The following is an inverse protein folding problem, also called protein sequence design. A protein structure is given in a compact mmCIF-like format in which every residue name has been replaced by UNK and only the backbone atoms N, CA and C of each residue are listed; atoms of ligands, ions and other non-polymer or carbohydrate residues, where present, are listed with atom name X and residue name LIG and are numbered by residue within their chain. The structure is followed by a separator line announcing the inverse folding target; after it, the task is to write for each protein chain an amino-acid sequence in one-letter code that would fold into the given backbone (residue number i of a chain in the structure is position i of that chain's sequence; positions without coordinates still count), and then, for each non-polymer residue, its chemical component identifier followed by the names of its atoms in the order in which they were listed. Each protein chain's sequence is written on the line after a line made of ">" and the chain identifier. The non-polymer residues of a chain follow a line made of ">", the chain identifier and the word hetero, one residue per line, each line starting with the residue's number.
data_IF_607564328472
#
_entry.id   IF_607564328472
#
_cell.length_a   1.000
_cell.length_b   1.000
_cell.length_c   1.000
_cell.angle_alpha   90.00
_cell.angle_beta   90.00
_cell.angle_gamma   90.00
#
_symmetry.space_group_name_H-M   'P 1'
#
loop_
_entity.id
_entity.type
_entity.pdbx_description
1 polymer ?
#
# COMPACT_ATOMS: atom_id res chain seq x y z
N UNK A 1 21.07 3.42 2.94
CA UNK A 1 20.86 4.43 1.59
C UNK A 1 19.26 4.31 1.08
N UNK A 2 18.67 5.63 0.46
CA UNK A 2 17.91 5.12 -0.15
C UNK A 2 17.88 4.41 -1.70
N UNK A 3 16.58 3.40 -1.88
CA UNK A 3 16.84 2.90 -3.00
C UNK A 3 16.41 3.35 -4.25
N UNK A 4 17.14 3.48 -5.08
CA UNK A 4 17.21 4.22 -6.69
C UNK A 4 17.05 2.90 -7.46
N UNK A 5 15.47 3.51 -8.36
CA UNK A 5 15.31 1.95 -9.27
C UNK A 5 15.17 2.77 -11.15
N UNK A 6 15.87 2.08 -11.39
CA UNK A 6 15.85 2.50 -13.04
C UNK A 6 14.67 1.51 -13.72
N UNK A 7 14.43 2.75 -14.48
CA UNK A 7 12.97 2.24 -14.94
C UNK A 7 12.98 2.04 -16.23
N UNK A 8 12.51 1.17 -17.22
CA UNK A 8 12.76 1.28 -18.88
C UNK A 8 12.14 2.33 -19.77
N UNK A 9 11.08 3.32 -19.19
CA UNK A 9 10.60 4.23 -19.28
C UNK A 9 11.12 5.71 -19.11
N UNK A 10 10.72 6.44 -20.10
CA UNK A 10 10.75 7.49 -19.79
C UNK A 10 9.82 8.19 -18.33
N UNK A 11 8.82 7.77 -18.46
CA UNK A 11 8.23 8.60 -16.98
C UNK A 11 7.31 7.34 -16.55
N UNK A 12 7.10 7.45 -15.17
CA UNK A 12 6.07 6.94 -14.48
C UNK A 12 4.97 7.70 -14.68
N UNK A 13 3.63 6.70 -14.36
CA UNK A 13 3.05 7.76 -14.24
C UNK A 13 2.41 7.03 -13.08
N UNK A 14 1.05 7.89 -12.51
CA UNK A 14 0.06 7.34 -11.67
C UNK A 14 -1.65 7.65 -12.33
N UNK A 15 -2.19 6.79 -12.41
CA UNK A 15 -3.51 6.85 -12.80
C UNK A 15 -4.50 6.39 -11.22
N UNK A 16 -5.63 6.99 -11.58
CA UNK A 16 -6.30 6.77 -10.77
C UNK A 16 -6.80 4.92 -10.93
N UNK A 17 -7.81 4.46 -9.97
CA UNK A 17 -8.05 3.07 -9.88
C UNK A 17 -9.11 2.39 -10.79
N UNK A 18 -9.59 3.71 -11.29
CA UNK A 18 -11.37 3.96 -11.86
C UNK A 18 -11.32 3.76 -13.68
N UNK A 19 -9.84 4.70 -13.45
CA UNK A 19 -9.44 4.59 -14.94
C UNK A 19 -8.09 3.52 -15.78
N UNK A 20 -8.50 2.67 -14.85
CA UNK A 20 -7.17 1.52 -15.39
C UNK A 20 -7.99 0.28 -15.88
N UNK A 21 -7.50 -0.29 -17.30
CA UNK A 21 -7.92 -0.94 -18.45
C UNK A 21 -7.40 -2.24 -17.73
N UNK A 22 -7.94 -3.57 -18.72
CA UNK A 22 -6.85 -4.71 -18.80
C UNK A 22 -5.40 -4.65 -19.52
N UNK A 23 -5.23 -3.91 -20.29
CA UNK A 23 -4.22 -2.97 -20.75
C UNK A 23 -2.80 -2.90 -19.96
N UNK A 24 -3.11 -2.33 -18.74
CA UNK A 24 -2.69 -1.48 -17.58
C UNK A 24 -1.79 -2.78 -17.25
N UNK A 25 -0.33 -2.76 -17.43
CA UNK A 25 0.29 -3.33 -15.81
C UNK A 25 0.76 -2.56 -14.55
N UNK A 26 0.10 -2.21 -13.67
CA UNK A 26 0.85 -1.09 -12.44
C UNK A 26 2.05 -2.63 -12.09
N UNK A 27 3.25 -1.26 -11.48
CA UNK A 27 3.98 -1.90 -10.35
C UNK A 27 3.59 -1.78 -9.26
N UNK A 28 3.15 -0.65 -8.94
CA UNK A 28 2.72 -0.69 -7.53
C UNK A 28 1.15 -0.22 -7.59
N UNK A 29 0.49 -0.44 -6.36
CA UNK A 29 -0.95 -0.28 -5.83
C UNK A 29 -0.63 0.97 -4.51
N UNK A 30 -0.83 2.16 -4.48
CA UNK A 30 -0.95 3.31 -3.17
C UNK A 30 -2.46 3.69 -2.83
N UNK A 31 -2.40 3.49 -1.87
CA UNK A 31 -3.61 3.29 -0.90
C UNK A 31 -3.50 4.89 -0.35
N UNK A 32 -4.66 5.62 -0.13
CA UNK A 32 -4.65 6.42 0.97
C UNK A 32 -5.60 6.44 1.67
N UNK A 33 -5.23 6.20 2.85
CA UNK A 33 -5.76 5.83 4.41
C UNK A 33 -5.52 6.27 5.55
N UNK A 34 -7.11 6.06 6.10
CA UNK A 34 -6.85 6.48 7.81
C UNK A 34 -6.70 5.43 7.96
N UNK A 35 -6.32 5.40 9.46
CA UNK A 35 -6.28 4.80 10.67
C UNK A 35 -6.84 2.97 10.71
N UNK A 36 -8.02 3.35 10.63
CA UNK A 36 -9.07 2.26 10.14
C UNK A 36 -8.87 1.34 8.90
N UNK A 37 -8.64 1.88 7.96
CA UNK A 37 -8.16 1.25 7.04
C UNK A 37 -6.77 0.84 6.64
N UNK A 38 -6.06 1.44 7.35
CA UNK A 38 -4.23 1.15 7.38
C UNK A 38 -4.62 -0.11 8.40
N UNK A 39 -5.02 -0.05 9.10
CA UNK A 39 -5.39 -1.20 10.10
C UNK A 39 -5.78 -2.61 9.29
N UNK A 40 -6.62 -2.99 8.52
CA UNK A 40 -7.43 -3.83 7.51
C UNK A 40 -6.11 -3.75 6.77
N UNK A 41 -5.67 -3.15 5.77
CA UNK A 41 -4.67 -3.23 4.79
C UNK A 41 -3.19 -4.33 5.74
N UNK A 42 -3.30 -3.79 6.71
CA UNK A 42 -1.63 -4.17 7.55
C UNK A 42 -2.33 -5.57 8.05
N UNK A 43 -3.62 -5.97 8.55
CA UNK A 43 -4.19 -7.66 8.38
C UNK A 43 -4.21 -8.18 7.51
N UNK A 44 -4.57 -7.64 6.28
CA UNK A 44 -4.68 -8.56 5.01
C UNK A 44 -3.05 -8.38 3.97
N UNK A 45 -2.42 -7.81 3.93
CA UNK A 45 -0.64 -7.66 3.60
C UNK A 45 -0.14 -9.35 4.68
N UNK A 46 -0.23 -9.85 5.37
CA UNK A 46 -0.04 -10.97 6.68
C UNK A 46 -0.49 -11.67 6.36
N UNK A 47 -2.22 -11.67 6.05
CA UNK A 47 -3.21 -12.71 6.25
C UNK A 47 -2.70 -13.87 6.22
N UNK A 48 -2.57 -14.36 4.78
CA UNK A 48 -1.83 -15.89 4.24
C UNK A 48 -0.65 -15.84 4.37
N UNK A 49 0.12 -14.91 4.97
CA UNK A 49 2.02 -15.31 4.98
C UNK A 49 2.08 -15.52 6.81
N UNK A 50 1.49 -15.49 7.56
CA UNK A 50 1.79 -15.45 8.85
C UNK A 50 2.97 -15.28 9.32
N UNK A 51 3.64 -14.07 8.59
CA UNK A 51 5.28 -13.77 8.90
C UNK A 51 5.21 -12.97 10.28
N UNK A 52 4.15 -12.19 10.13
CA UNK A 52 4.74 -10.50 10.89
C UNK A 52 5.26 -9.65 10.78
N UNK A 53 6.01 -9.78 9.26
CA UNK A 53 7.04 -8.86 8.66
C UNK A 53 6.50 -8.59 7.41
N UNK A 54 5.60 -8.67 6.75
CA UNK A 54 4.92 -8.04 5.44
C UNK A 54 4.45 -6.62 5.61
N UNK A 55 5.08 -6.01 6.77
CA UNK A 55 4.56 -4.54 6.59
C UNK A 55 6.15 -4.04 6.93
N UNK A 56 6.06 -2.64 6.82
CA UNK A 56 7.34 -1.51 6.73
C UNK A 56 6.73 -0.44 6.97
N UNK A 57 7.95 0.49 8.01
CA UNK A 57 7.24 2.08 7.79
C UNK A 57 8.72 2.77 7.99
N UNK A 58 9.52 2.59 7.01
CA UNK A 58 10.63 3.28 6.67
C UNK A 58 10.73 4.98 6.87
N UNK A 59 11.66 5.63 7.28
CA UNK A 59 11.52 7.03 6.92
C UNK A 59 12.02 7.51 5.89
N UNK A 60 11.55 8.64 5.20
CA UNK A 60 12.03 9.30 3.93
C UNK A 60 11.04 10.17 3.85
N UNK A 61 11.45 10.60 2.69
CA UNK A 61 10.44 11.95 2.08
C UNK A 61 9.15 11.77 1.80
N UNK A 62 7.74 12.54 1.48
CA UNK A 62 6.65 11.75 1.90
C UNK A 62 6.65 11.35 -0.04
N UNK A 63 7.36 11.53 -1.27
CA UNK A 63 7.26 10.88 -2.23
C UNK A 63 8.31 9.77 -2.39
N UNK A 64 8.96 9.32 -1.23
CA UNK A 64 10.24 8.53 -0.82
C UNK A 64 9.38 6.93 -0.66
N UNK A 65 8.52 6.73 -0.24
CA UNK A 65 7.50 6.00 -0.05
C UNK A 65 7.43 4.85 -1.07
N UNK A 66 7.20 5.85 -2.04
CA UNK A 66 6.91 4.83 -3.78
C UNK A 66 8.46 4.23 -4.06
N UNK A 67 9.54 4.81 -3.74
CA UNK A 67 10.52 4.13 -4.21
C UNK A 67 11.43 3.14 -3.32
N UNK A 68 10.46 2.80 -1.76
CA UNK A 68 10.42 1.80 -1.29
C UNK A 68 10.30 0.62 -1.30
N UNK A 69 8.75 1.38 -2.37
CA UNK A 69 7.48 -0.08 -3.02
C UNK A 69 8.03 -0.32 -3.78
N UNK A 70 9.09 -0.13 -4.88
CA UNK A 70 9.55 -0.42 -5.61
C UNK A 70 11.17 -1.04 -5.51
N UNK A 71 11.43 -0.96 -4.48
CA UNK A 71 12.47 -1.75 -3.80
C UNK A 71 11.78 -3.02 -3.29
N UNK A 72 10.38 -3.05 -2.52
CA UNK A 72 10.22 -4.21 -1.77
C UNK A 72 9.15 -5.63 -3.45
N UNK A 73 9.12 -4.42 -4.50
CA UNK A 73 8.61 -4.90 -5.59
C UNK A 73 9.87 -5.96 -6.18
N UNK A 74 10.98 -5.66 -6.16
CA UNK A 74 11.97 -6.53 -6.53
C UNK A 74 11.96 -7.75 -5.31
N UNK A 75 11.60 -7.90 -4.53
CA UNK A 75 11.86 -9.15 -3.56
C UNK A 75 11.13 -10.29 -3.37
N UNK A 76 11.22 -11.71 -3.71
CA UNK A 76 10.45 -12.24 -3.53
C UNK A 76 9.88 -12.66 -2.13
N UNK A 77 9.36 -12.33 -1.35
CA UNK A 77 8.37 -11.53 -0.28
C UNK A 77 8.51 -10.46 0.10
N UNK A 78 7.95 -9.16 -0.86
CA UNK A 78 7.50 -8.22 -0.87
C UNK A 78 6.86 -8.03 0.53
N UNK A 79 7.32 -6.52 1.25
CA UNK A 79 6.58 -5.97 2.30
C UNK A 79 5.25 -4.97 1.34
N UNK A 80 4.31 -4.38 2.03
CA UNK A 80 3.24 -3.36 2.24
C UNK A 80 4.45 -2.17 2.66
N UNK A 81 4.47 -1.00 2.05
CA UNK A 81 5.28 0.35 2.93
C UNK A 81 4.16 1.65 3.31
N UNK A 82 3.91 1.28 4.92
CA UNK A 82 3.46 2.12 5.16
C UNK A 82 4.38 3.94 5.13
N UNK A 83 3.71 5.03 4.54
CA UNK A 83 4.22 6.40 4.10
C UNK A 83 3.84 7.63 4.67
N UNK A 84 3.99 8.70 3.79
CA UNK A 84 3.62 10.11 3.63
C UNK A 84 3.86 10.73 5.38
N UNK A 85 4.61 10.33 6.07
CA UNK A 85 5.27 10.36 7.37
C UNK A 85 6.30 11.92 7.61
N UNK A 86 6.55 12.10 6.36
CA UNK A 86 7.04 13.47 5.94
C UNK A 86 6.47 14.89 6.76
N UNK A 87 7.49 15.39 7.35
CA UNK A 87 6.20 16.14 8.49
C UNK A 87 6.08 17.48 7.64
N UNK A 88 7.12 18.12 6.92
CA UNK A 88 7.29 19.04 5.67
C UNK A 88 5.83 18.90 4.51
N UNK A 89 5.31 17.73 4.63
CA UNK A 89 4.50 17.88 3.73
C UNK A 89 3.10 17.02 4.09
N UNK A 90 3.44 16.94 5.49
CA UNK A 90 1.57 16.52 6.28
C UNK A 90 0.68 17.36 6.21
N UNK A 91 0.95 18.55 5.97
CA UNK A 91 -0.54 19.94 5.24
C UNK A 91 -0.56 19.69 3.92
N UNK A 92 -0.17 19.16 3.49
CA UNK A 92 -0.91 18.64 1.86
C UNK A 92 -1.84 17.77 1.65
N UNK A 93 -1.74 16.81 2.59
CA UNK A 93 -3.40 15.84 2.67
C UNK A 93 -3.41 15.67 4.02
N UNK A 94 -4.98 14.88 4.19
CA UNK A 94 -5.92 15.48 5.24
C UNK A 94 -5.38 14.67 6.42
N UNK A 95 -5.70 15.49 7.59
CA UNK A 95 -4.99 15.27 9.45
C UNK A 95 -4.72 13.63 9.11
N UNK A 96 -6.01 12.41 8.96
CA UNK A 96 -5.84 11.16 9.28
C UNK A 96 -5.12 10.66 8.31
N UNK A 97 -5.28 10.79 6.89
CA UNK A 97 -4.52 10.23 5.92
C UNK A 97 -3.01 10.31 6.23
N UNK A 98 -2.68 8.98 6.01
CA UNK A 98 -1.41 8.29 5.42
C UNK A 98 -1.80 7.43 3.68
N UNK A 99 -0.53 7.22 3.50
CA UNK A 99 -0.22 6.14 2.44
C UNK A 99 0.16 4.90 2.51
N UNK A 100 -0.78 3.69 2.36
CA UNK A 100 0.20 2.16 2.24
C UNK A 100 0.13 1.69 0.51
N UNK A 101 1.52 2.02 0.63
CA UNK A 101 1.89 1.00 -1.11
C UNK A 101 2.53 0.02 -1.11
N UNK A 102 1.83 -1.32 -1.67
CA UNK A 102 2.50 -2.48 -2.06
C UNK A 102 2.63 -2.57 -3.67
N UNK A 103 3.30 -3.99 -3.57
CA UNK A 103 3.77 -4.05 -5.48
C UNK A 103 2.47 -4.72 -5.85
N UNK A 104 1.89 -4.98 -7.47
CA UNK A 104 1.03 -5.27 -7.80
C UNK A 104 0.93 -6.70 -7.53
N UNK A 105 1.99 -7.23 -7.37
CA UNK A 105 1.85 -8.91 -7.13
C UNK A 105 1.03 -9.14 -5.70
N UNK A 106 1.56 -8.46 -4.79
CA UNK A 106 1.23 -8.36 -3.56
C UNK A 106 -0.29 -8.28 -2.95
N UNK A 107 -0.62 -6.92 -4.11
CA UNK A 107 -1.93 -6.53 -3.91
C UNK A 107 -3.15 -7.70 -4.39
N UNK A 108 -2.56 -8.50 -5.48
CA UNK A 108 -3.49 -9.55 -6.16
C UNK A 108 -3.28 -10.54 -4.62
N UNK A 109 -1.97 -11.34 -4.23
CA UNK A 109 -2.29 -12.03 -2.94
C UNK A 109 -3.89 -11.68 -2.20
N UNK A 110 -3.20 -9.91 -1.48
CA UNK A 110 -4.29 -9.81 -0.66
C UNK A 110 -5.51 -9.73 -1.37
N UNK A 111 -6.12 -9.24 -2.89
CA UNK A 111 -8.01 -9.34 -3.51
C UNK A 111 -7.82 -10.79 -3.26
N UNK A 112 -7.06 -11.49 -3.71
CA UNK A 112 -7.40 -13.01 -3.83
C UNK A 112 -8.15 -13.58 -2.60
N UNK A 113 -7.29 -12.91 -1.15
CA UNK A 113 -7.89 -13.13 0.53
C UNK A 113 -8.76 -11.95 0.56
N UNK A 114 -9.74 -11.16 -0.18
CA UNK A 114 -11.22 -10.75 0.28
C UNK A 114 -12.36 -11.16 1.17
N UNK A 115 -12.44 -12.42 0.06
CA UNK A 115 -13.65 -13.09 0.02
C UNK A 115 -13.34 -14.33 1.14
N UNK A 116 -14.16 -14.32 2.25
CA UNK A 116 -14.11 -15.26 3.42
C UNK A 116 -12.73 -14.88 4.63
N UNK A 117 -12.54 -13.47 4.41
CA UNK A 117 -11.34 -12.70 4.95
C UNK A 117 -12.15 -12.35 6.61
N UNK A 118 -10.52 -11.63 7.07
CA UNK A 118 -11.64 -11.08 8.53
C UNK A 118 -12.77 -9.60 7.74
N UNK A 119 -12.80 -9.19 6.93
CA UNK A 119 -13.68 -8.25 6.49
C UNK A 119 -14.79 -8.71 6.29
N UNK A 120 -15.22 -9.94 6.74
CA UNK A 120 -16.67 -10.03 7.02
C UNK A 120 -16.91 -10.32 8.28
N UNK A 121 -16.15 -10.11 9.09
CA UNK A 121 -16.78 -9.68 10.62
C UNK A 121 -16.95 -8.78 10.99
N UNK A 122 -17.43 -9.26 12.56
CA UNK A 122 -18.06 -8.25 13.24
C UNK A 122 -17.27 -6.73 13.39
N UNK A 123 -16.01 -7.20 14.00
CA UNK A 123 -15.23 -5.97 13.85
C UNK A 123 -14.29 -5.23 12.99
N UNK A 124 -14.95 -6.09 11.61
CA UNK A 124 -14.75 -4.54 10.59
C UNK A 124 -15.65 -4.48 10.19
N UNK A 125 -17.40 -4.76 10.29
CA UNK A 125 -18.24 -4.15 10.26
C UNK A 125 -18.77 -2.97 11.03
N UNK A 126 -18.24 -2.94 12.29
CA UNK A 126 -18.15 -2.19 13.44
C UNK A 126 -17.07 -0.42 12.82
N UNK A 127 -16.21 -1.14 12.25
CA UNK A 127 -15.31 -0.11 11.57
C UNK A 127 -15.88 0.51 10.48
N UNK A 128 -16.37 -0.17 9.91
CA UNK A 128 -17.11 0.33 8.41
C UNK A 128 -18.34 1.83 8.74
N UNK A 129 -18.82 1.49 10.11
CA UNK A 129 -20.55 2.16 10.21
C UNK A 129 -19.26 3.44 10.67
N UNK A 130 -18.49 3.27 11.03
CA UNK A 130 -17.57 4.90 11.86
C UNK A 130 -16.92 5.74 10.70
N UNK A 131 -17.11 5.36 9.16
CA UNK A 131 -16.31 5.47 7.97
C UNK A 131 -17.28 7.16 7.52
#
# INVERSE_FOLDING_TARGET
>A
SLPITDVPTKYVVFKPWEQLTEQDNPELIVFFANADQLSALAVMADFNRGTNQSVTAPFGGACQSILFGYAEAKKENPRGVIGFFDISQRPIVDREILTFTVPFKMFREMDANVEGSFLETHAWQKLQERQ
#
